data_IF_734855740378
#
_entry.id   IF_734855740378
#
_cell.length_a   1.000
_cell.length_b   1.000
_cell.length_c   1.000
_cell.angle_alpha   90.00
_cell.angle_beta   90.00
_cell.angle_gamma   90.00
#
_symmetry.space_group_name_H-M   'P 1'
#
loop_
_entity.id
_entity.type
_entity.pdbx_description
1 polymer ?
#
# COMPACT_ATOMS: atom_id res chain seq x y z
N UNK A 1 -2.02 14.26 20.42
CA UNK A 1 -1.11 13.80 19.25
C UNK A 1 -1.80 12.42 18.88
N UNK A 2 -2.41 11.91 19.58
CA UNK A 2 -2.98 10.51 18.59
C UNK A 2 -4.35 10.79 17.58
N UNK A 3 -5.27 11.70 17.76
CA UNK A 3 -5.89 12.67 16.90
C UNK A 3 -5.23 12.77 15.61
N UNK A 4 -4.16 13.51 15.49
CA UNK A 4 -3.80 14.43 14.89
C UNK A 4 -2.87 12.64 13.87
N UNK A 5 -2.33 12.10 14.25
CA UNK A 5 -1.73 10.96 13.61
C UNK A 5 -3.19 10.21 13.04
N UNK A 6 -4.11 10.28 13.64
CA UNK A 6 -5.26 9.25 13.10
C UNK A 6 -5.50 10.12 11.57
N UNK A 7 -6.12 11.95 11.69
CA UNK A 7 -6.39 12.40 11.04
C UNK A 7 -5.66 12.24 9.69
N UNK A 8 -4.04 12.05 10.20
CA UNK A 8 -2.75 12.42 8.74
C UNK A 8 -3.22 10.75 8.22
N UNK A 9 -3.60 9.70 8.75
CA UNK A 9 -3.71 8.26 8.89
C UNK A 9 -4.73 8.33 7.66
N UNK A 10 -5.88 8.27 8.13
CA UNK A 10 -7.28 8.90 7.33
C UNK A 10 -6.86 9.08 6.18
N UNK A 11 -6.49 10.25 6.25
CA UNK A 11 -6.27 11.12 5.15
C UNK A 11 -5.28 10.22 4.03
N UNK A 12 -4.60 9.85 4.02
CA UNK A 12 -3.50 9.08 3.63
C UNK A 12 -4.26 7.56 3.12
N UNK A 13 -4.79 7.28 3.89
CA UNK A 13 -5.40 5.75 3.54
C UNK A 13 -6.77 5.77 2.39
N UNK A 14 -7.34 7.17 2.67
CA UNK A 14 -8.42 7.63 1.23
C UNK A 14 -7.70 8.07 -0.07
N UNK A 15 -6.88 8.57 0.14
CA UNK A 15 -6.27 9.08 -1.22
C UNK A 15 -5.36 7.54 -2.11
N UNK A 16 -4.50 7.12 -1.11
CA UNK A 16 -3.84 5.83 -1.97
C UNK A 16 -4.69 4.96 -2.73
N UNK A 17 -5.52 4.25 -2.45
CA UNK A 17 -6.23 3.28 -2.71
C UNK A 17 -7.19 3.74 -3.89
N UNK A 18 -7.88 4.63 -4.34
CA UNK A 18 -8.32 5.54 -5.20
C UNK A 18 -7.22 5.58 -6.51
N UNK A 19 -5.99 6.38 -6.30
CA UNK A 19 -4.92 7.05 -7.47
C UNK A 19 -4.53 5.69 -7.69
N UNK A 20 -3.61 4.74 -7.09
CA UNK A 20 -3.17 3.41 -7.49
C UNK A 20 -4.36 2.66 -8.59
N UNK A 21 -5.44 3.10 -8.02
CA UNK A 21 -6.49 2.27 -8.68
C UNK A 21 -6.94 2.93 -10.13
N UNK A 22 -6.95 4.36 -10.26
CA UNK A 22 -6.67 5.09 -11.55
C UNK A 22 -5.44 4.86 -12.36
N UNK A 23 -4.21 4.82 -11.76
CA UNK A 23 -3.18 4.93 -12.50
C UNK A 23 -3.05 3.45 -13.31
N UNK A 24 -3.71 1.94 -12.08
CA UNK A 24 -3.86 0.91 -12.82
C UNK A 24 -4.68 0.88 -13.89
N UNK A 25 -5.87 1.44 -13.64
CA UNK A 25 -6.85 1.22 -15.26
C UNK A 25 -6.49 2.00 -16.33
N UNK A 26 -5.74 3.05 -15.82
CA UNK A 26 -4.61 3.75 -17.41
C UNK A 26 -4.07 2.82 -18.15
N UNK A 27 -3.59 1.17 -17.73
CA UNK A 27 -2.81 0.44 -18.12
C UNK A 27 -4.11 -0.50 -18.53
N UNK A 28 -3.27 -1.12 -19.93
CA UNK A 28 -4.42 -1.96 -20.33
C UNK A 28 -5.45 -1.65 -21.71
N UNK A 29 -6.00 -2.12 -22.60
CA UNK A 29 -6.80 -2.73 -23.78
C UNK A 29 -8.19 -2.38 -22.77
N UNK A 30 -9.39 -2.10 -23.60
CA UNK A 30 -10.08 -2.36 -23.11
C UNK A 30 -11.11 -3.78 -22.59
N UNK A 31 -10.76 -4.84 -23.30
CA UNK A 31 -10.38 -6.41 -22.83
C UNK A 31 -10.43 -6.82 -21.86
N UNK A 32 -8.93 -5.86 -21.38
CA UNK A 32 -8.00 -7.10 -20.36
C UNK A 32 -8.63 -5.97 -19.06
N UNK A 33 -8.49 -4.91 -19.42
CA UNK A 33 -9.24 -4.03 -17.95
C UNK A 33 -9.64 -4.83 -16.44
N UNK A 34 -10.88 -5.61 -17.03
CA UNK A 34 -11.13 -6.50 -16.24
C UNK A 34 -10.05 -7.28 -15.43
N UNK A 35 -9.45 -7.90 -16.02
CA UNK A 35 -8.17 -8.86 -15.52
C UNK A 35 -7.66 -7.92 -14.92
N UNK A 36 -6.62 -6.68 -15.45
CA UNK A 36 -5.61 -5.54 -14.36
C UNK A 36 -6.15 -5.45 -13.43
N UNK A 37 -7.25 -4.90 -13.17
CA UNK A 37 -7.89 -4.51 -12.29
C UNK A 37 -8.28 -5.39 -10.98
N UNK A 38 -8.38 -7.28 -11.94
CA UNK A 38 -8.91 -8.08 -10.83
C UNK A 38 -7.72 -8.62 -10.28
N UNK A 39 -6.41 -8.44 -10.84
CA UNK A 39 -4.89 -8.65 -10.32
C UNK A 39 -4.86 -7.49 -9.05
N UNK A 40 -5.21 -6.61 -9.41
CA UNK A 40 -4.66 -5.39 -8.20
C UNK A 40 -5.73 -5.39 -6.99
N UNK A 41 -6.78 -6.11 -7.01
CA UNK A 41 -7.90 -6.56 -5.74
C UNK A 41 -7.33 -7.78 -5.38
N UNK A 42 -6.90 -8.63 -6.40
CA UNK A 42 -6.13 -9.92 -5.57
C UNK A 42 -4.92 -9.70 -4.67
N UNK A 43 -4.49 -8.87 -5.63
CA UNK A 43 -2.72 -8.67 -4.75
C UNK A 43 -3.52 -7.64 -3.08
N UNK A 44 -4.17 -6.98 -3.06
CA UNK A 44 -4.80 -6.53 -2.09
C UNK A 44 -5.37 -7.18 -0.95
N UNK A 45 -6.63 -8.31 -1.51
CA UNK A 45 -6.74 -9.37 -0.40
C UNK A 45 -5.53 -10.42 0.12
N UNK A 46 -4.33 -10.71 -0.94
CA UNK A 46 -3.36 -11.08 -0.18
C UNK A 46 -2.53 -10.29 1.00
N UNK A 47 -3.08 -9.13 0.94
CA UNK A 47 -1.88 -8.08 1.36
C UNK A 47 -2.46 -7.99 3.00
N UNK A 48 -3.70 -8.29 2.95
CA UNK A 48 -5.23 -8.47 3.86
C UNK A 48 -4.55 -9.71 4.81
N UNK A 49 -4.70 -10.86 3.83
CA UNK A 49 -4.43 -11.53 4.73
C UNK A 49 -3.16 -11.76 5.59
N UNK A 50 -2.17 -11.14 4.61
CA UNK A 50 -0.93 -11.81 5.66
C UNK A 50 -0.40 -10.63 6.15
N UNK A 51 -0.94 -9.51 5.99
CA UNK A 51 -0.25 -8.10 6.91
C UNK A 51 -0.66 -8.36 8.70
N UNK A 52 -2.09 -8.99 8.86
CA UNK A 52 -1.86 -8.98 10.08
C UNK A 52 -1.48 -10.56 10.85
N UNK A 53 -1.12 -11.91 9.77
CA UNK A 53 -0.47 -12.41 10.48
C UNK A 53 0.76 -12.07 10.78
N UNK A 54 1.69 -11.21 9.84
CA UNK A 54 3.03 -10.29 10.13
C UNK A 54 3.27 -9.90 11.50
N UNK A 55 2.48 -8.42 11.01
CA UNK A 55 2.15 -7.84 11.93
C UNK A 55 1.81 -8.25 13.52
N UNK A 56 1.12 -9.26 13.50
CA UNK A 56 0.65 -10.11 15.22
C UNK A 56 2.33 -10.61 15.39
N UNK A 57 2.79 -11.14 14.87
CA UNK A 57 3.87 -12.26 15.14
C UNK A 57 5.25 -11.03 15.76
N UNK A 58 5.19 -9.56 15.02
CA UNK A 58 6.36 -8.92 15.62
C UNK A 58 6.12 -8.07 16.47
N UNK A 59 4.41 -8.10 17.09
CA UNK A 59 4.12 -7.39 18.20
C UNK A 59 4.50 -8.12 19.22
N UNK A 60 3.83 -9.43 19.06
CA UNK A 60 3.95 -10.33 20.05
C UNK A 60 5.74 -10.33 20.89
N UNK A 61 6.34 -10.68 19.82
CA UNK A 61 7.93 -10.95 19.78
C UNK A 61 8.73 -9.62 20.25
N UNK A 62 8.53 -8.80 19.70
CA UNK A 62 8.82 -7.21 19.60
C UNK A 62 8.77 -5.88 20.42
N UNK A 63 7.19 -6.29 20.80
CA UNK A 63 6.32 -5.66 21.07
C UNK A 63 6.23 -4.19 20.41
N UNK A 64 4.88 -3.35 21.11
CA UNK A 64 4.22 -2.31 19.94
C UNK A 64 5.36 -1.56 19.57
N UNK A 65 6.08 -1.14 19.96
CA UNK A 65 7.13 -0.03 19.55
C UNK A 65 8.10 -0.40 18.18
N UNK A 66 8.56 -1.47 18.55
CA UNK A 66 8.93 -1.95 17.53
C UNK A 66 8.40 -2.67 15.85
N UNK A 67 7.23 -2.41 16.70
CA UNK A 67 6.16 -3.42 14.76
C UNK A 67 6.02 -1.88 14.51
N UNK A 68 5.28 -0.85 15.25
CA UNK A 68 5.37 0.54 14.52
C UNK A 68 6.53 0.99 13.65
N UNK A 69 7.89 1.17 14.60
CA UNK A 69 8.88 1.62 14.05
C UNK A 69 9.13 1.14 12.41
N UNK A 70 9.08 -0.81 12.61
CA UNK A 70 8.98 -1.39 11.44
C UNK A 70 8.40 -1.10 10.46
N UNK A 71 7.00 -1.08 10.80
CA UNK A 71 6.20 -0.84 9.79
C UNK A 71 5.93 0.71 8.80
N UNK A 72 6.41 1.49 9.72
CA UNK A 72 6.74 2.64 9.26
C UNK A 72 7.84 3.24 8.57
N UNK A 73 9.05 2.32 8.56
CA UNK A 73 9.92 1.79 7.60
C UNK A 73 10.00 0.94 6.18
N UNK A 74 8.96 0.26 6.28
CA UNK A 74 8.00 -0.28 5.49
C UNK A 74 7.77 0.42 4.19
N UNK A 75 7.03 1.67 4.79
CA UNK A 75 6.25 2.22 4.00
C UNK A 75 7.04 3.56 2.86
N UNK A 76 8.19 3.25 3.64
CA UNK A 76 9.64 3.92 2.43
C UNK A 76 10.25 2.93 1.37
N UNK A 77 9.46 1.76 1.31
CA UNK A 77 9.76 0.87 -0.01
C UNK A 77 8.73 1.12 -0.37
N UNK A 78 7.38 1.01 -0.68
CA UNK A 78 6.44 1.62 -1.64
C UNK A 78 6.73 2.66 -2.61
N UNK A 79 7.16 4.05 -1.69
CA UNK A 79 7.18 5.79 -2.35
C UNK A 79 8.98 5.56 -3.04
N UNK A 80 10.01 4.32 -2.29
CA UNK A 80 10.98 4.46 -3.36
C UNK A 80 10.50 3.59 -4.78
N UNK A 81 9.18 2.48 -4.83
CA UNK A 81 8.81 2.07 -5.76
C UNK A 81 8.24 3.29 -6.42
N UNK A 82 7.35 3.85 -6.28
CA UNK A 82 6.62 4.92 -7.13
C UNK A 82 7.21 5.72 -7.66
N UNK A 83 8.16 6.83 -6.78
CA UNK A 83 9.43 7.51 -7.11
C UNK A 83 10.13 6.78 -8.66
N UNK A 84 10.51 5.56 -8.90
CA UNK A 84 11.51 4.80 -9.66
C UNK A 84 10.15 4.46 -10.77
N UNK A 85 9.24 4.06 -10.55
CA UNK A 85 8.08 3.83 -11.66
C UNK A 85 7.66 5.24 -12.33
N UNK A 86 7.51 6.41 -11.68
CA UNK A 86 6.86 7.33 -12.37
C UNK A 86 8.10 7.99 -12.88
N UNK A 87 9.77 8.13 -12.42
CA UNK A 87 10.82 8.23 -13.61
C UNK A 87 10.55 7.57 -14.89
N UNK A 88 10.53 6.24 -15.18
CA UNK A 88 9.99 5.54 -15.87
C UNK A 88 9.15 5.94 -16.90
N UNK A 89 8.27 6.66 -16.61
CA UNK A 89 7.09 7.09 -17.47
C UNK A 89 7.20 8.05 -18.21
N UNK A 90 8.52 9.07 -17.96
CA UNK A 90 8.89 10.08 -18.53
C UNK A 90 10.10 9.89 -19.52
N UNK A 91 10.42 9.14 -19.44
CA UNK A 91 11.71 8.43 -20.57
C UNK A 91 10.66 7.75 -21.63
#
# INVERSE_FOLDING_TARGET
MLYIGLALYSFAAAVVVPCLSTLVSDYGSASQKGTVMGILRSLGCLARALGPVVSSSVYWIAGAQACFLLTSAAFVIPLALLSKASRLKEE
#
